data_IF_819062607550
#
_entry.id   IF_819062607550
#
_cell.length_a   1.000
_cell.length_b   1.000
_cell.length_c   1.000
_cell.angle_alpha   90.00
_cell.angle_beta   90.00
_cell.angle_gamma   90.00
#
_symmetry.space_group_name_H-M   'P 1'
#
loop_
_entity.id
_entity.type
_entity.pdbx_description
1 polymer ?
#
# COMPACT_ATOMS: atom_id res chain seq x y z
N UNK A 1 17.52 2.24 19.87
CA UNK A 1 19.04 2.31 19.57
C UNK A 1 19.01 3.68 18.72
N UNK A 2 20.64 3.95 19.43
CA UNK A 2 20.76 5.51 18.91
C UNK A 2 21.58 4.64 17.22
N UNK A 3 21.82 5.14 16.16
CA UNK A 3 22.31 5.61 15.28
C UNK A 3 23.62 4.96 15.50
N UNK A 4 24.34 6.09 16.01
CA UNK A 4 26.07 5.97 16.48
C UNK A 4 26.04 4.73 17.09
N UNK A 5 25.31 4.05 18.21
CA UNK A 5 26.09 2.57 18.43
C UNK A 5 25.67 1.48 17.40
N UNK A 6 24.94 1.73 16.05
CA UNK A 6 24.61 0.70 14.85
C UNK A 6 25.57 1.18 14.29
N UNK A 7 26.19 2.41 13.94
CA UNK A 7 27.98 2.87 13.05
C UNK A 7 28.75 2.13 13.75
N UNK A 8 28.70 2.31 14.95
CA UNK A 8 30.15 1.21 15.47
C UNK A 8 30.26 -0.25 15.42
N UNK A 9 28.83 -0.54 15.62
CA UNK A 9 29.27 -2.04 15.49
C UNK A 9 29.00 -2.70 14.13
N UNK A 10 28.42 -2.00 13.23
CA UNK A 10 28.61 -2.10 11.41
C UNK A 10 30.12 -1.45 11.26
N UNK A 11 30.91 -0.82 11.54
CA UNK A 11 32.05 -0.22 11.21
C UNK A 11 32.18 0.48 9.86
N UNK A 12 31.00 1.35 9.84
CA UNK A 12 30.29 2.53 8.85
C UNK A 12 30.36 3.86 9.61
N UNK A 13 31.08 4.36 8.50
CA UNK A 13 31.31 5.77 8.71
C UNK A 13 30.06 6.75 8.97
N UNK A 14 28.73 6.55 8.14
CA UNK A 14 27.88 7.25 8.36
C UNK A 14 26.25 6.59 8.45
N UNK A 15 25.44 6.41 9.19
CA UNK A 15 24.37 5.39 9.14
C UNK A 15 23.09 6.72 8.71
N UNK A 16 22.58 6.40 7.54
CA UNK A 16 21.26 7.67 7.59
C UNK A 16 20.00 6.49 7.82
N UNK A 17 18.94 7.16 8.60
CA UNK A 17 17.62 6.74 8.66
C UNK A 17 16.68 7.78 7.87
N UNK A 18 15.39 7.57 7.05
CA UNK A 18 14.76 8.39 6.15
C UNK A 18 13.56 7.55 7.17
N UNK A 19 13.05 8.86 8.33
CA UNK A 19 11.95 8.23 8.70
C UNK A 19 10.61 8.66 7.83
N UNK A 20 9.60 7.96 7.83
CA UNK A 20 8.43 8.02 6.74
C UNK A 20 7.54 8.01 7.86
N UNK A 21 7.26 7.90 9.30
CA UNK A 21 6.52 7.82 10.01
C UNK A 21 5.41 8.71 10.24
N UNK A 22 5.95 10.27 9.36
CA UNK A 22 4.52 11.20 9.56
C UNK A 22 4.19 11.16 7.91
N UNK A 23 4.63 10.23 7.15
CA UNK A 23 3.94 10.24 5.83
C UNK A 23 2.53 10.31 5.78
N UNK A 24 2.31 11.45 5.42
CA UNK A 24 0.67 11.62 4.86
C UNK A 24 0.32 10.92 6.01
N UNK A 25 0.24 10.89 7.61
CA UNK A 25 -0.44 10.59 8.64
C UNK A 25 -0.40 8.71 8.41
N UNK A 26 -0.06 8.44 7.01
CA UNK A 26 -0.37 6.50 7.06
C UNK A 26 0.88 6.35 7.87
N UNK A 27 2.00 6.71 8.69
CA UNK A 27 3.00 6.34 9.00
C UNK A 27 3.60 5.09 8.35
N UNK A 28 3.93 5.52 7.07
CA UNK A 28 4.67 4.71 5.89
C UNK A 28 4.63 5.12 4.57
N UNK A 29 5.94 4.65 3.87
CA UNK A 29 6.10 5.04 2.85
C UNK A 29 5.27 4.43 1.74
N UNK A 30 4.24 3.29 1.93
CA UNK A 30 3.36 2.69 1.35
C UNK A 30 2.36 3.56 0.52
N UNK A 31 2.31 4.94 1.38
CA UNK A 31 1.29 5.82 1.08
C UNK A 31 1.94 6.41 -0.43
N UNK A 32 2.92 6.70 -0.93
CA UNK A 32 3.83 6.86 -1.95
C UNK A 32 3.43 6.13 -3.12
N UNK A 33 3.46 4.72 -3.07
CA UNK A 33 3.02 3.51 -4.43
C UNK A 33 1.99 3.16 -4.32
N UNK A 34 1.25 2.95 -3.14
CA UNK A 34 -0.58 2.72 -3.42
C UNK A 34 -1.69 3.67 -3.74
N UNK A 35 -1.61 4.69 -3.36
CA UNK A 35 -2.09 6.15 -3.73
C UNK A 35 -1.66 6.32 -4.60
N UNK A 36 -0.61 6.11 -5.54
CA UNK A 36 0.04 6.97 -6.89
C UNK A 36 -1.01 5.50 -7.84
N UNK A 37 -0.65 4.53 -7.41
CA UNK A 37 -1.23 3.67 -8.46
C UNK A 37 -2.84 3.31 -8.48
N UNK A 38 -3.43 3.90 -7.51
CA UNK A 38 -4.80 4.12 -7.61
C UNK A 38 -4.82 4.95 -8.26
N UNK A 39 -4.47 6.91 -8.36
CA UNK A 39 -4.64 7.99 -8.92
C UNK A 39 -4.45 7.66 -10.35
N UNK A 40 -3.44 6.73 -11.06
CA UNK A 40 -2.73 6.94 -12.22
C UNK A 40 -4.24 5.72 -12.84
N UNK A 41 -4.42 5.10 -12.08
CA UNK A 41 -5.69 3.86 -13.05
C UNK A 41 -6.61 4.53 -13.06
N UNK A 42 -7.27 5.34 -12.35
CA UNK A 42 -8.66 6.04 -12.06
C UNK A 42 -8.68 6.84 -12.96
N UNK A 43 -8.08 7.28 -13.13
CA UNK A 43 -7.54 9.12 -14.48
C UNK A 43 -8.97 8.77 -15.19
N UNK A 44 -9.93 9.67 -15.01
CA UNK A 44 -10.99 9.77 -15.63
C UNK A 44 -12.20 8.63 -15.72
N UNK A 45 -12.62 8.38 -14.35
CA UNK A 45 -13.41 6.78 -14.60
C UNK A 45 -13.69 7.63 -13.18
N UNK A 46 -15.02 7.89 -12.65
CA UNK A 46 -16.02 8.28 -11.54
C UNK A 46 -16.20 7.30 -10.66
N UNK A 47 -16.41 5.78 -11.66
CA UNK A 47 -17.46 4.65 -10.99
C UNK A 47 -16.26 3.81 -10.49
N UNK A 48 -15.52 3.60 -10.74
CA UNK A 48 -14.51 2.55 -10.05
C UNK A 48 -14.24 2.12 -8.99
N UNK A 49 -14.74 0.74 -8.72
CA UNK A 49 -14.21 0.12 -7.73
C UNK A 49 -12.76 -0.33 -7.55
N UNK A 50 -12.02 0.20 -6.08
CA UNK A 50 -10.83 -0.20 -6.17
C UNK A 50 -10.91 -1.80 -5.45
N UNK A 51 -10.29 -2.94 -5.58
CA UNK A 51 -9.77 -3.82 -4.71
C UNK A 51 -8.60 -4.30 -4.29
N UNK A 52 -8.04 -4.90 -3.15
CA UNK A 52 -6.92 -5.29 -2.72
C UNK A 52 -6.73 -6.34 -1.99
N UNK A 53 -6.06 -7.09 -1.52
CA UNK A 53 -5.90 -8.39 -0.83
C UNK A 53 -4.79 -8.02 0.03
N UNK A 54 -5.29 -7.53 1.16
CA UNK A 54 -3.95 -6.80 2.14
C UNK A 54 -4.41 -6.70 3.59
N UNK A 55 -3.56 -7.13 4.55
CA UNK A 55 -4.01 -6.14 6.15
C UNK A 55 -2.93 -5.22 6.61
N UNK A 56 -2.11 -4.86 5.94
CA UNK A 56 -0.67 -4.16 6.13
C UNK A 56 -1.16 -2.51 5.35
N UNK A 57 -0.07 -2.05 5.59
CA UNK A 57 0.07 -0.38 4.90
C UNK A 57 -0.07 -0.36 3.46
N UNK A 58 -0.19 -1.55 2.80
CA UNK A 58 -0.46 -1.38 1.36
C UNK A 58 -2.03 -1.04 1.29
N UNK A 59 -3.05 -1.47 2.22
CA UNK A 59 -4.37 -1.82 2.06
C UNK A 59 -4.98 -0.46 2.47
N UNK A 60 -4.06 0.25 3.91
CA UNK A 60 -4.00 1.45 3.99
C UNK A 60 -3.94 3.03 3.05
N UNK A 61 -2.61 2.28 2.41
CA UNK A 61 -2.53 3.40 1.49
C UNK A 61 -3.27 3.52 0.09
N UNK A 62 -3.78 1.93 -0.28
CA UNK A 62 -4.80 2.09 -1.51
C UNK A 62 -6.50 2.76 -1.03
N UNK A 63 -6.83 2.18 0.36
CA UNK A 63 -7.95 2.77 0.79
C UNK A 63 -7.78 4.81 0.75
N UNK A 64 -6.93 4.98 1.79
CA UNK A 64 -6.46 6.54 1.61
C UNK A 64 -6.70 6.96 -0.21
N UNK A 65 -5.93 6.56 -1.08
CA UNK A 65 -6.03 6.87 -2.29
C UNK A 65 -7.34 6.97 -2.57
N UNK A 66 -7.84 5.28 -2.49
CA UNK A 66 -9.65 5.93 -3.08
C UNK A 66 -10.36 6.63 -2.59
N UNK A 67 -10.59 7.30 -1.70
CA UNK A 67 -10.70 7.68 -0.58
C UNK A 67 -10.46 9.54 -0.92
N UNK A 68 -9.26 9.90 -1.88
CA UNK A 68 -8.96 11.19 -2.00
C UNK A 68 -9.57 11.51 -3.52
N UNK A 69 -10.02 10.64 -4.18
CA UNK A 69 -10.54 10.60 -5.37
C UNK A 69 -11.98 9.55 -5.49
N UNK A 70 -12.71 9.95 -4.42
CA UNK A 70 -13.79 9.38 -3.96
C UNK A 70 -14.44 8.42 -4.89
N UNK A 71 -13.32 7.04 -4.56
CA UNK A 71 -13.96 5.80 -4.83
C UNK A 71 -14.46 5.00 -4.19
N UNK A 72 -15.25 4.03 -4.71
CA UNK A 72 -15.07 3.09 -3.47
C UNK A 72 -14.08 2.06 -3.17
N UNK A 73 -13.74 1.33 -2.29
CA UNK A 73 -12.55 0.65 -2.21
C UNK A 73 -12.95 -0.77 -1.37
N UNK A 74 -12.65 -1.73 -1.51
CA UNK A 74 -12.63 -2.89 -0.81
C UNK A 74 -11.28 -3.54 -0.52
N UNK A 75 -11.57 -4.00 0.77
CA UNK A 75 -9.69 -4.81 1.01
C UNK A 75 -10.44 -5.97 1.71
N UNK A 76 -9.47 -7.20 0.81
CA UNK A 76 -9.45 -8.44 1.44
C UNK A 76 -9.16 -8.78 2.46
N UNK A 77 -9.16 -9.41 3.70
CA UNK A 77 -8.57 -9.92 4.67
C UNK A 77 -8.57 -11.07 5.25
N UNK A 78 -7.78 -11.86 5.62
CA UNK A 78 -7.74 -13.02 6.55
C UNK A 78 -8.51 -12.78 7.79
N UNK A 79 -9.51 -14.36 8.00
CA UNK A 79 -10.27 -14.04 9.32
C UNK A 79 -9.44 -13.65 10.71
N UNK A 80 -8.56 -13.98 10.72
CA UNK A 80 -7.30 -14.01 11.62
C UNK A 80 -6.56 -12.63 11.44
N UNK A 81 -7.13 -11.46 11.02
CA UNK A 81 -6.40 -10.12 10.92
C UNK A 81 -7.33 -9.55 11.99
N UNK A 82 -6.54 -8.73 13.28
CA UNK A 82 -6.75 -8.51 14.66
C UNK A 82 -7.92 -7.24 14.16
N UNK A 83 -9.03 -7.08 15.13
CA UNK A 83 -10.03 -5.66 14.60
C UNK A 83 -9.14 -4.48 14.19
N UNK A 84 -8.28 -4.44 15.10
CA UNK A 84 -7.41 -3.26 15.39
C UNK A 84 -6.64 -2.60 13.78
N UNK A 85 -6.06 -3.56 13.40
CA UNK A 85 -6.02 -3.45 12.28
C UNK A 85 -6.72 -2.92 10.38
N UNK A 86 -8.28 -4.23 10.49
CA UNK A 86 -9.11 -3.77 10.15
C UNK A 86 -9.72 -1.83 10.16
N UNK A 87 -10.05 -2.41 11.61
CA UNK A 87 -10.41 -0.52 11.88
C UNK A 87 -9.47 0.60 10.91
N UNK A 88 -8.10 0.69 11.53
CA UNK A 88 -6.71 1.30 10.59
C UNK A 88 -7.24 1.35 8.86
N UNK A 89 -7.54 1.04 8.51
CA UNK A 89 -8.05 0.38 6.78
C UNK A 89 -9.74 1.27 7.02
N UNK A 90 -10.63 0.74 7.58
CA UNK A 90 -11.68 1.26 7.57
C UNK A 90 -11.83 2.67 7.67
N UNK A 91 -11.02 3.45 8.70
CA UNK A 91 -10.85 4.80 8.71
C UNK A 91 -10.68 5.53 7.55
N UNK A 92 -10.38 4.95 6.31
CA UNK A 92 -10.10 5.78 5.45
C UNK A 92 -11.18 5.23 4.50
N UNK A 93 -12.47 4.91 4.99
CA UNK A 93 -13.60 4.79 4.07
C UNK A 93 -13.36 3.56 3.09
N UNK A 94 -12.54 2.32 3.29
CA UNK A 94 -12.87 1.29 2.50
C UNK A 94 -13.34 0.46 3.39
N UNK A 95 -14.22 -0.57 2.98
CA UNK A 95 -15.27 -1.46 3.46
C UNK A 95 -14.25 -2.63 3.47
N UNK A 96 -13.67 -3.88 4.40
CA UNK A 96 -13.37 -4.75 4.68
C UNK A 96 -13.51 -6.09 4.59
N UNK A 97 -13.50 -7.02 3.63
CA UNK A 97 -13.95 -8.31 3.92
C UNK A 97 -13.04 -9.32 4.42
N UNK A 98 -13.57 -9.60 5.39
CA UNK A 98 -12.55 -11.00 5.96
C UNK A 98 -13.28 -12.47 5.39
N UNK A 99 -12.39 -12.79 4.98
CA UNK A 99 -11.77 -13.99 4.38
C UNK A 99 -11.71 -14.98 5.43
N UNK A 100 -12.60 -16.31 5.37
CA UNK A 100 -12.24 -17.39 6.22
C UNK A 100 -11.16 -18.10 5.41
N UNK A 101 -9.96 -18.67 5.88
CA UNK A 101 -8.28 -18.62 5.72
C UNK A 101 -7.52 -17.98 6.26
N UNK A 102 -6.68 -18.01 5.22
CA UNK A 102 -5.26 -17.21 5.48
C UNK A 102 -5.17 -16.15 4.02
N UNK A 103 -4.09 -15.79 3.79
CA UNK A 103 -3.92 -14.01 3.09
C UNK A 103 -3.92 -14.77 1.87
N UNK A 104 -3.83 -16.22 1.20
CA UNK A 104 -3.67 -16.58 0.44
C UNK A 104 -5.63 -17.07 -0.49
N UNK A 105 -5.81 -17.16 0.66
CA UNK A 105 -7.57 -17.66 0.16
C UNK A 105 -8.09 -16.24 0.07
N UNK A 106 -7.86 -15.16 1.04
CA UNK A 106 -8.16 -13.33 0.47
C UNK A 106 -7.95 -12.91 -0.43
N UNK A 107 -6.71 -13.35 -1.19
CA UNK A 107 -6.18 -12.64 -2.38
C UNK A 107 -7.27 -13.72 -3.58
N UNK A 108 -7.35 -14.89 -3.61
CA UNK A 108 -8.23 -15.58 -4.44
C UNK A 108 -9.68 -15.20 -4.27
N UNK A 109 -10.55 -14.97 -3.12
CA UNK A 109 -11.44 -14.20 -3.11
C UNK A 109 -11.81 -13.11 -3.64
N UNK A 110 -10.47 -12.18 -3.34
CA UNK A 110 -10.54 -10.61 -4.16
C UNK A 110 -10.42 -10.87 -5.42
N UNK A 111 -9.39 -11.98 -6.36
CA UNK A 111 -9.64 -11.93 -7.62
C UNK A 111 -10.98 -12.48 -8.47
N UNK A 112 -11.52 -13.50 -7.37
CA UNK A 112 -13.15 -14.02 -8.01
C UNK A 112 -14.00 -13.19 -8.05
N UNK A 113 -14.15 -12.06 -6.69
CA UNK A 113 -15.02 -11.06 -6.54
C UNK A 113 -14.92 -9.77 -7.65
N UNK A 114 -13.26 -9.32 -7.97
CA UNK A 114 -13.18 -8.53 -8.22
C UNK A 114 -13.16 -8.78 -10.06
N UNK A 115 -12.96 -10.22 -10.48
CA UNK A 115 -13.47 -10.18 -11.72
C UNK A 115 -15.16 -10.27 -12.32
N UNK A 116 -15.99 -11.04 -11.24
CA UNK A 116 -16.82 -11.11 -11.06
C UNK A 116 -18.09 -9.19 -11.70
N UNK A 117 -17.21 -8.67 -10.47
CA UNK A 117 -17.98 -7.36 -10.70
C UNK A 117 -17.14 -5.71 -11.02
N UNK A 118 -16.17 -6.88 -11.76
CA UNK A 118 -15.61 -5.40 -12.48
C UNK A 118 -14.70 -4.35 -12.02
N UNK A 119 -14.15 -5.30 -10.82
CA UNK A 119 -13.93 -4.28 -9.62
C UNK A 119 -11.92 -4.23 -10.06
N UNK A 120 -11.63 -3.00 -10.01
CA UNK A 120 -10.17 -3.13 -10.34
C UNK A 120 -9.07 -3.34 -9.31
N UNK A 121 -8.38 -4.14 -9.24
CA UNK A 121 -7.24 -4.81 -7.81
C UNK A 121 -6.43 -4.00 -8.36
N UNK A 122 -5.49 -3.73 -7.19
CA UNK A 122 -4.38 -2.90 -6.88
C UNK A 122 -3.53 -3.60 -5.62
N UNK A 123 -2.55 -4.74 -6.15
CA UNK A 123 -1.54 -5.32 -5.49
C UNK A 123 -0.37 -4.73 -5.59
N UNK A 124 0.68 -5.05 -4.82
CA UNK A 124 1.92 -4.46 -5.01
C UNK A 124 2.83 -5.49 -5.44
N UNK A 125 2.81 -6.51 -5.53
CA UNK A 125 2.99 -7.63 -6.07
C UNK A 125 2.96 -8.02 -7.26
N UNK A 126 4.00 -8.19 -8.10
CA UNK A 126 4.07 -8.89 -9.76
C UNK A 126 3.51 -10.20 -9.90
N UNK A 127 3.17 -10.36 -10.90
CA UNK A 127 3.42 -11.80 -11.51
C UNK A 127 2.98 -11.80 -12.91
N UNK A 128 3.39 -13.13 -13.69
CA UNK A 128 3.34 -13.29 -14.92
C UNK A 128 2.52 -12.43 -15.77
N UNK A 129 1.13 -12.09 -15.10
CA UNK A 129 0.27 -11.78 -16.37
C UNK A 129 -0.16 -10.13 -15.71
N UNK A 130 0.30 -9.68 -14.63
CA UNK A 130 0.26 -8.88 -13.42
C UNK A 130 1.34 -7.53 -13.08
N UNK A 131 2.04 -6.71 -13.85
CA UNK A 131 3.06 -6.23 -13.34
C UNK A 131 2.94 -4.26 -13.70
N UNK A 132 1.98 -4.30 -14.42
CA UNK A 132 1.74 -3.06 -14.91
C UNK A 132 1.04 -1.88 -13.28
N UNK A 133 0.33 -2.24 -12.67
CA UNK A 133 0.09 -1.43 -11.25
C UNK A 133 1.13 -1.71 -10.57
N UNK A 134 2.04 -3.09 -10.15
CA UNK A 134 3.13 -3.02 -9.35
C UNK A 134 4.18 -2.28 -9.75
N UNK A 135 4.36 -2.04 -10.70
CA UNK A 135 4.97 -1.13 -11.89
C UNK A 135 4.57 0.71 -11.54
N UNK A 136 3.42 1.00 -11.05
CA UNK A 136 3.11 2.20 -10.91
C UNK A 136 3.45 2.71 -9.24
N UNK A 137 3.19 1.46 -8.60
CA UNK A 137 3.48 1.69 -7.48
C UNK A 137 4.61 1.88 -6.72
N UNK A 138 5.64 0.88 -7.91
CA UNK A 138 7.28 1.02 -7.24
C UNK A 138 7.45 2.58 -7.67
N UNK A 139 6.59 2.92 -9.08
CA UNK A 139 7.09 4.30 -9.72
C UNK A 139 6.48 5.84 -8.51
N UNK A 140 5.77 5.16 -7.77
CA UNK A 140 5.45 6.07 -6.80
C UNK A 140 6.03 6.56 -5.25
N UNK A 141 7.26 4.93 -5.29
CA UNK A 141 8.24 4.75 -4.44
C UNK A 141 9.57 5.87 -4.57
N UNK A 142 9.74 6.17 -6.03
CA UNK A 142 10.63 6.75 -6.61
C UNK A 142 10.73 7.71 -5.69
N UNK A 143 9.68 8.52 -5.18
CA UNK A 143 9.85 9.60 -4.83
C UNK A 143 10.74 10.01 -3.47
N UNK A 144 10.81 8.90 -2.28
CA UNK A 144 11.27 8.37 -1.31
C UNK A 144 13.16 8.41 -1.73
N UNK A 145 13.17 8.03 -3.16
CA UNK A 145 14.63 7.83 -3.52
C UNK A 145 15.04 9.60 -3.67
N UNK A 146 14.50 9.93 -4.29
CA UNK A 146 14.42 11.60 -5.13
C UNK A 146 14.96 12.17 -3.82
N UNK A 147 14.02 12.12 -2.84
CA UNK A 147 14.29 13.19 -1.33
C UNK A 147 15.14 12.73 -0.68
N UNK A 148 15.73 11.00 -0.68
CA UNK A 148 16.58 11.13 0.03
C UNK A 148 18.05 11.37 -0.75
N UNK A 149 18.23 11.21 -1.92
CA UNK A 149 19.28 11.71 -2.77
C UNK A 149 19.45 13.47 -2.89
N UNK A 150 18.14 14.11 -2.63
CA UNK A 150 18.44 15.52 -1.95
C UNK A 150 18.94 15.62 -0.02
N UNK A 151 18.90 14.75 0.27
CA UNK A 151 18.95 15.08 1.52
C UNK A 151 19.92 14.50 2.03
N UNK A 152 21.13 13.72 1.27
CA UNK A 152 21.97 13.26 1.56
C UNK A 152 23.23 13.87 0.31
N UNK A 153 24.28 14.22 0.62
CA UNK A 153 25.47 14.93 -0.20
C UNK A 153 26.40 14.06 -0.99
N UNK A 154 25.72 12.81 -0.93
CA UNK A 154 26.00 11.57 -1.89
C UNK A 154 25.75 11.13 -3.13
#
# INVERSE_FOLDING_TARGET
LSLDKLRENLSFNNIFYKDESRRFHLKSFKALGGAYAVEKISKGKKNMVISSATAGNHGRSVAWGAKRLNLKCKIFVSQYVSQTRVHEIEKFGAEVIKVKGNYENSLEECKRLSKKNNWQIVQDVSTKNYKYIPQLTMAGYSIMIKEISKQTDH
#
